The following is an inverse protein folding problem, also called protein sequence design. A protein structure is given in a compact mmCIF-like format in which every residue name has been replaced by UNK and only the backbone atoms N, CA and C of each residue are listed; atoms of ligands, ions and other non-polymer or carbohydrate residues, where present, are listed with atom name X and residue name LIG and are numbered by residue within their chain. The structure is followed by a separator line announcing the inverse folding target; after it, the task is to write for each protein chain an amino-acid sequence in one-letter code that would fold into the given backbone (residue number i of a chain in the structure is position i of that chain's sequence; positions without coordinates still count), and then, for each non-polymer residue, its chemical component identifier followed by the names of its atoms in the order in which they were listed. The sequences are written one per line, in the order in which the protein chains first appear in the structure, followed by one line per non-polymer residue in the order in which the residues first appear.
data_IF_952709295833
#
_entry.id   IF_952709295833
#
_cell.length_a   1.000
_cell.length_b   1.000
_cell.length_c   1.000
_cell.angle_alpha   90.00
_cell.angle_beta   90.00
_cell.angle_gamma   90.00
#
_symmetry.space_group_name_H-M   'P 1'
#
loop_
_entity.id
_entity.type
_entity.pdbx_description
1 polymer ?
#
# COMPACT_ATOMS: atom_id res chain seq x y z
N UNK A 1 -13.45 13.41 -9.71
CA UNK A 1 -13.44 12.16 -10.11
C UNK A 1 -12.33 11.29 -10.18
N UNK A 2 -11.81 12.08 -10.86
CA UNK A 2 -10.03 11.20 -11.52
C UNK A 2 -9.21 11.69 -10.31
N UNK A 3 -9.30 12.63 -9.50
CA UNK A 3 -8.13 13.00 -8.32
C UNK A 3 -8.61 11.90 -7.34
N UNK A 4 -9.84 12.03 -6.99
CA UNK A 4 -10.15 11.01 -5.94
C UNK A 4 -9.78 9.26 -6.09
N UNK A 5 -9.98 8.84 -7.37
CA UNK A 5 -9.66 7.90 -8.22
C UNK A 5 -7.89 7.46 -8.18
N UNK A 6 -7.00 8.56 -8.02
CA UNK A 6 -5.97 8.43 -8.36
C UNK A 6 -5.30 8.81 -6.74
N UNK A 7 -5.92 8.98 -5.59
CA UNK A 7 -5.73 8.94 -4.26
C UNK A 7 -5.87 7.89 -3.43
N UNK A 8 -7.64 7.49 -4.19
CA UNK A 8 -7.37 5.72 -3.27
C UNK A 8 -6.15 4.89 -4.01
N UNK A 9 -6.08 4.95 -5.51
CA UNK A 9 -5.17 4.33 -5.75
C UNK A 9 -3.51 4.25 -5.13
N UNK A 10 -3.32 5.40 -4.22
CA UNK A 10 -1.90 5.49 -3.76
C UNK A 10 -2.11 4.59 -2.57
N UNK A 11 -3.45 5.29 -1.84
CA UNK A 11 -3.46 4.44 -0.39
C UNK A 11 -3.19 2.83 -0.16
N UNK A 12 -3.63 2.19 -1.57
CA UNK A 12 -3.70 1.19 -1.71
C UNK A 12 -2.48 0.38 -2.13
N UNK A 13 -1.62 1.13 -2.74
CA UNK A 13 -0.22 1.01 -3.00
C UNK A 13 0.57 1.12 -1.25
N UNK A 14 0.21 1.24 0.06
CA UNK A 14 0.80 1.42 0.82
C UNK A 14 0.62 0.36 1.64
N UNK A 15 0.03 -0.44 1.49
CA UNK A 15 0.03 -2.13 2.40
C UNK A 15 -0.23 -3.03 2.38
N UNK A 16 1.51 -2.72 1.99
CA UNK A 16 2.56 -4.19 2.01
C UNK A 16 2.63 -4.58 3.20
N UNK A 17 2.29 -6.11 3.62
CA UNK A 17 2.81 -6.80 4.81
C UNK A 17 3.61 -7.41 4.21
N UNK A 18 4.86 -7.59 5.17
CA UNK A 18 5.66 -8.78 5.26
C UNK A 18 5.50 -9.37 5.99
N UNK A 19 5.83 -11.01 5.36
CA UNK A 19 5.56 -12.20 6.26
C UNK A 19 7.05 -12.72 5.98
N UNK A 20 7.68 -13.08 7.27
CA UNK A 20 8.64 -14.10 7.01
C UNK A 20 8.61 -15.22 7.74
N UNK A 21 9.30 -16.52 7.32
CA UNK A 21 8.52 -18.26 7.75
C UNK A 21 10.26 -18.33 8.71
N UNK A 22 9.65 -18.84 9.77
CA UNK A 22 11.20 -19.06 10.63
C UNK A 22 10.71 -20.69 11.13
N UNK A 23 11.73 -21.86 10.87
CA UNK A 23 11.19 -22.75 11.46
C UNK A 23 12.67 -22.95 12.87
N UNK A 24 11.84 -23.56 13.67
CA UNK A 24 12.93 -23.45 14.76
C UNK A 24 12.28 -25.05 15.47
N UNK A 25 12.70 -26.14 15.90
CA UNK A 25 12.96 -27.20 16.08
C UNK A 25 13.20 -26.91 17.65
N UNK A 26 12.03 -27.33 18.54
CA UNK A 26 11.81 -27.76 19.99
C UNK A 26 12.83 -28.60 20.42
N UNK A 27 13.77 -28.24 21.85
CA UNK A 27 14.45 -29.51 21.76
C UNK A 27 13.32 -29.91 23.16
N UNK A 28 12.96 -31.44 22.76
CA UNK A 28 12.42 -32.40 23.60
C UNK A 28 12.70 -32.72 24.91
N UNK A 29 14.28 -32.72 25.02
CA UNK A 29 14.87 -33.01 25.67
C UNK A 29 14.89 -33.14 27.55
N UNK A 30 13.82 -31.93 27.59
CA UNK A 30 13.78 -31.60 29.40
C UNK A 30 12.99 -32.41 29.58
N UNK A 31 13.00 -32.84 31.08
CA UNK A 31 12.11 -33.23 32.31
C UNK A 31 10.72 -32.22 32.34
N UNK A 32 10.81 -30.94 32.00
CA UNK A 32 9.55 -29.78 32.13
C UNK A 32 8.66 -30.31 31.32
N UNK A 33 7.39 -29.72 31.73
CA UNK A 33 6.27 -29.50 30.90
C UNK A 33 6.74 -28.48 29.62
N UNK A 34 6.59 -29.09 28.54
CA UNK A 34 6.41 -28.16 27.14
C UNK A 34 5.19 -27.94 26.88
N UNK A 35 4.56 -26.48 27.29
CA UNK A 35 3.27 -25.69 27.16
C UNK A 35 3.81 -24.96 25.87
N UNK A 36 2.72 -24.85 24.89
CA UNK A 36 2.45 -24.08 23.27
C UNK A 36 1.21 -23.79 23.51
N UNK A 37 1.28 -22.35 23.58
CA UNK A 37 -0.31 -21.58 23.26
C UNK A 37 -0.73 -21.26 22.50
N UNK A 38 -0.15 -21.77 21.00
CA UNK A 38 -0.48 -21.39 19.92
C UNK A 38 -1.15 -22.60 19.58
N UNK A 39 -1.61 -22.50 18.00
CA UNK A 39 -2.08 -23.98 17.06
C UNK A 39 -0.72 -24.58 17.16
N UNK A 40 -1.59 -26.22 17.20
CA UNK A 40 -0.46 -26.88 17.00
C UNK A 40 -1.30 -28.08 15.77
N UNK A 41 -0.52 -28.54 15.14
CA UNK A 41 -1.05 -29.46 14.41
C UNK A 41 -0.04 -30.85 14.62
N UNK A 42 -0.76 -31.65 14.55
CA UNK A 42 0.38 -33.42 15.57
C UNK A 42 0.08 -34.28 13.89
N UNK A 43 0.91 -34.83 13.43
CA UNK A 43 0.95 -35.81 12.58
C UNK A 43 1.41 -36.81 12.91
N UNK A 44 0.33 -38.33 12.88
CA UNK A 44 0.87 -39.75 13.71
C UNK A 44 1.11 -40.21 12.70
N UNK A 45 1.90 -41.46 13.43
CA UNK A 45 2.62 -42.62 12.35
C UNK A 45 1.06 -43.39 11.67
N UNK A 46 0.26 -43.68 11.71
CA UNK A 46 -0.75 -44.29 11.20
C UNK A 46 -1.41 -43.33 10.05
N UNK A 47 -0.46 -41.89 9.79
CA UNK A 47 -1.30 -41.31 8.66
C UNK A 47 -2.33 -40.13 9.21
N UNK A 48 -3.14 -40.13 10.66
CA UNK A 48 -4.13 -39.31 10.84
C UNK A 48 -3.74 -37.95 11.10
N UNK A 49 -4.53 -37.07 11.40
CA UNK A 49 -3.70 -35.88 11.81
C UNK A 49 -4.27 -34.88 12.41
N UNK A 50 -4.26 -34.42 13.92
CA UNK A 50 -4.74 -33.90 15.37
C UNK A 50 -4.28 -32.72 14.84
N UNK A 51 -5.43 -31.66 15.58
CA UNK A 51 -5.38 -30.18 15.49
C UNK A 51 -6.17 -29.66 16.61
N UNK A 52 -4.74 -28.74 17.61
CA UNK A 52 -4.74 -28.49 18.92
C UNK A 52 -5.20 -27.18 18.47
N UNK A 53 -6.59 -26.30 18.69
CA UNK A 53 -6.55 -25.19 18.35
C UNK A 53 -6.22 -24.21 19.37
N UNK A 54 -6.19 -24.72 20.44
CA UNK A 54 -5.80 -23.80 21.58
C UNK A 54 -4.58 -23.82 22.19
N UNK A 55 -3.65 -24.82 21.59
CA UNK A 55 -2.86 -25.31 21.92
C UNK A 55 -2.52 -26.79 23.04
N UNK A 56 -1.23 -27.05 23.34
CA UNK A 56 -1.09 -28.37 24.03
C UNK A 56 -0.16 -28.11 25.08
N UNK A 57 -0.14 -29.14 25.88
CA UNK A 57 1.22 -29.13 26.97
C UNK A 57 1.76 -30.70 26.64
N UNK A 58 3.22 -30.60 26.38
CA UNK A 58 4.02 -32.28 26.90
C UNK A 58 3.73 -32.10 28.35
N UNK A 59 3.49 -33.44 28.89
CA UNK A 59 4.16 -34.06 29.80
C UNK A 59 4.71 -35.33 30.58
N UNK A 60 5.55 -35.64 30.57
CA UNK A 60 5.64 -37.66 30.93
C UNK A 60 5.58 -38.10 29.22
N UNK A 61 5.97 -37.60 28.20
CA UNK A 61 6.02 -38.21 27.04
C UNK A 61 4.43 -38.63 26.41
N UNK A 62 3.34 -37.55 26.95
CA UNK A 62 2.47 -37.44 26.33
C UNK A 62 1.83 -35.75 26.17
N UNK A 63 0.90 -36.08 25.23
CA UNK A 63 0.24 -34.47 24.61
C UNK A 63 -0.81 -34.36 25.08
N UNK A 64 -1.11 -33.35 26.00
CA UNK A 64 -2.05 -33.04 26.49
C UNK A 64 -2.77 -31.69 25.77
N UNK A 65 -3.97 -31.94 25.32
CA UNK A 65 -4.57 -30.40 24.99
C UNK A 65 -6.83 -30.98 24.25
N UNK A 66 -6.94 -29.97 24.12
CA UNK A 66 -8.39 -30.01 23.46
C UNK A 66 -8.20 -30.37 21.52
N UNK A 67 -7.79 -31.64 21.31
CA UNK A 67 -7.91 -31.74 19.81
C UNK A 67 -8.52 -32.20 19.12
N UNK A 68 -8.54 -32.51 17.67
CA UNK A 68 -9.73 -32.81 16.99
C UNK A 68 -8.77 -34.06 15.98
N UNK A 69 -9.15 -34.96 15.82
CA UNK A 69 -8.46 -35.93 14.89
C UNK A 69 -9.11 -36.36 13.77
N UNK A 70 -8.29 -36.13 12.82
CA UNK A 70 -8.71 -36.27 11.34
C UNK A 70 -8.16 -37.51 10.77
N UNK A 71 -8.85 -38.49 9.82
CA UNK A 71 -8.82 -39.67 9.52
C UNK A 71 -7.40 -38.73 8.17
N UNK A 72 -7.03 -39.63 7.56
CA UNK A 72 -6.05 -39.13 6.64
C UNK A 72 -6.97 -38.83 5.44
N UNK A 73 -8.49 -39.50 5.18
CA UNK A 73 -9.14 -38.27 4.45
C UNK A 73 -9.76 -37.25 4.38
N UNK A 74 -9.45 -36.71 5.69
CA UNK A 74 -10.25 -35.67 6.62
C UNK A 74 -11.50 -35.92 6.27
N UNK A 75 -12.27 -37.45 6.42
CA UNK A 75 -13.76 -37.94 6.09
C UNK A 75 -14.21 -37.85 7.72
N UNK A 76 -13.29 -38.30 8.59
CA UNK A 76 -14.08 -38.20 10.06
C UNK A 76 -12.98 -37.05 11.07
N UNK A 77 -13.50 -36.57 12.04
CA UNK A 77 -13.25 -36.13 13.02
C UNK A 77 -13.67 -36.79 14.19
N UNK A 78 -12.50 -36.72 15.10
CA UNK A 78 -13.23 -37.14 16.52
C UNK A 78 -12.49 -36.26 17.44
N UNK A 79 -12.80 -36.05 18.74
CA UNK A 79 -12.06 -34.94 19.60
C UNK A 79 -11.26 -36.25 20.44
N UNK A 80 -9.99 -35.81 21.02
CA UNK A 80 -8.85 -36.28 21.79
C UNK A 80 -8.38 -35.36 22.85
N UNK A 81 -8.34 -35.75 23.61
CA UNK A 81 -7.72 -35.13 24.39
C UNK A 81 -5.88 -35.29 24.92
N UNK A 82 -5.91 -36.61 24.55
CA UNK A 82 -4.34 -37.53 25.13
C UNK A 82 -3.95 -38.14 24.15
N UNK A 83 -2.48 -37.94 23.75
CA UNK A 83 -1.55 -38.61 22.88
C UNK A 83 -0.58 -39.05 23.20
N UNK A 84 -0.28 -40.49 23.14
CA UNK A 84 1.36 -40.82 23.48
C UNK A 84 2.02 -39.77 22.54
N UNK A 85 3.38 -39.33 23.08
CA UNK A 85 4.38 -38.70 21.90
C UNK A 85 4.82 -39.52 20.96
N UNK A 86 5.16 -41.02 21.37
CA UNK A 86 5.73 -42.26 20.27
C UNK A 86 4.46 -42.45 18.70
N UNK A 87 2.97 -42.11 19.35
CA UNK A 87 2.46 -42.20 17.68
C UNK A 87 2.93 -40.60 17.41
N UNK A 88 3.24 -40.06 17.67
CA UNK A 88 3.70 -38.61 16.47
C UNK A 88 4.88 -38.75 15.69
N UNK A 89 4.40 -39.07 14.44
CA UNK A 89 5.74 -38.63 13.40
C UNK A 89 6.10 -37.19 13.25
N UNK A 90 5.64 -35.99 13.49
CA UNK A 90 5.65 -34.74 13.01
C UNK A 90 4.94 -33.51 13.95
N UNK A 91 5.61 -32.41 14.51
CA UNK A 91 4.52 -31.37 14.71
C UNK A 91 4.97 -30.70 14.57
N UNK A 92 3.93 -29.16 14.25
CA UNK A 92 4.12 -28.22 13.91
C UNK A 92 3.31 -27.04 14.45
N UNK A 93 3.87 -25.75 15.15
CA UNK A 93 3.17 -24.95 15.53
C UNK A 93 3.32 -23.45 14.56
N UNK A 94 2.13 -22.93 14.73
CA UNK A 94 1.93 -21.45 13.66
C UNK A 94 2.06 -20.70 14.49
N UNK A 95 2.76 -20.04 13.97
CA UNK A 95 3.10 -18.59 15.02
C UNK A 95 3.14 -17.22 13.76
N UNK A 96 2.14 -16.05 14.03
CA UNK A 96 1.91 -15.13 12.46
C UNK A 96 2.50 -13.96 13.95
N UNK A 97 3.49 -13.85 13.96
CA UNK A 97 4.04 -12.54 15.20
C UNK A 97 4.34 -11.25 14.09
N UNK A 98 3.38 -10.63 14.15
CA UNK A 98 3.60 -8.98 13.42
C UNK A 98 5.00 -8.14 14.14
N UNK A 99 6.04 -8.41 13.36
CA UNK A 99 6.64 -7.13 13.73
C UNK A 99 6.47 -5.83 13.67
N UNK A 100 6.11 -5.52 14.42
CA UNK A 100 5.34 -3.82 15.26
C UNK A 100 6.53 -2.88 14.30
N UNK A 101 7.79 -3.03 14.86
CA UNK A 101 8.86 -2.12 14.19
C UNK A 101 9.34 -1.87 12.69
N UNK A 102 9.45 -3.19 12.10
CA UNK A 102 9.41 -3.07 10.46
C UNK A 102 7.78 -3.05 10.43
N UNK A 103 6.74 -2.93 10.40
CA UNK A 103 5.19 -2.44 9.95
C UNK A 103 5.33 -0.90 10.17
N UNK A 104 5.85 -0.27 11.24
CA UNK A 104 5.58 1.18 11.57
C UNK A 104 6.52 1.31 10.60
N UNK A 105 8.06 1.12 10.47
CA UNK A 105 8.90 1.61 9.70
C UNK A 105 8.51 1.62 7.52
N UNK A 106 7.71 0.73 7.51
CA UNK A 106 7.48 0.78 6.41
C UNK A 106 6.22 1.46 5.78
N UNK A 107 5.20 1.70 6.81
CA UNK A 107 4.09 2.53 6.69
C UNK A 107 4.83 4.13 6.94
N UNK A 108 5.63 4.31 7.70
CA UNK A 108 6.52 5.39 7.68
C UNK A 108 7.06 5.55 6.13
N UNK A 109 7.60 4.99 5.72
CA UNK A 109 8.67 5.15 4.57
C UNK A 109 7.61 5.31 3.29
N UNK A 110 6.99 4.46 3.28
CA UNK A 110 5.47 4.53 1.96
C UNK A 110 4.89 6.04 2.37
N UNK A 111 4.03 6.38 3.84
CA UNK A 111 3.93 7.96 4.05
C UNK A 111 4.77 9.16 3.53
N UNK A 112 5.92 9.44 3.00
CA UNK A 112 7.06 10.06 2.71
C UNK A 112 7.27 9.87 1.47
N UNK A 113 7.35 8.56 0.55
CA UNK A 113 7.38 8.58 -0.69
C UNK A 113 5.74 8.97 -1.29
N UNK A 114 4.80 8.95 -1.08
CA UNK A 114 3.39 9.15 -1.25
C UNK A 114 3.44 10.97 -1.27
N UNK A 115 3.87 11.88 -0.50
CA UNK A 115 4.07 13.29 -0.29
C UNK A 115 5.24 13.84 -1.29
N UNK A 116 6.03 13.42 -1.21
CA UNK A 116 7.15 13.74 -2.02
C UNK A 116 6.58 13.35 -4.03
N UNK A 117 5.75 12.61 -4.07
CA UNK A 117 5.86 11.93 -5.47
C UNK A 117 4.35 12.97 -5.79
N UNK A 118 3.46 13.02 -4.62
CA UNK A 118 2.53 13.95 -4.82
C UNK A 118 3.09 15.76 -5.30
N UNK A 119 4.37 15.72 -4.83
CA UNK A 119 4.39 17.50 -4.37
C UNK A 119 5.03 17.58 -5.85
N UNK A 120 5.87 16.75 -6.01
CA UNK A 120 6.21 16.79 -7.96
C UNK A 120 5.22 16.35 -8.96
N UNK A 121 4.52 15.68 -8.60
CA UNK A 121 3.61 15.69 -9.67
C UNK A 121 2.64 17.23 -9.54
N UNK A 122 2.61 17.51 -8.39
CA UNK A 122 1.64 18.92 -8.51
C UNK A 122 2.52 20.16 -9.43
N UNK A 123 4.22 20.10 -9.20
CA UNK A 123 4.72 21.16 -9.81
C UNK A 123 5.01 21.19 -11.25
N UNK A 124 4.94 19.47 -11.49
CA UNK A 124 4.91 19.25 -13.31
C UNK A 124 3.40 19.41 -13.57
N UNK A 125 2.39 19.36 -13.01
CA UNK A 125 1.03 19.86 -13.57
C UNK A 125 0.23 21.29 -13.72
N UNK A 126 1.26 22.12 -12.72
CA UNK A 126 0.58 23.85 -12.57
C UNK A 126 2.07 24.60 -13.18
N UNK A 127 3.14 24.09 -13.61
CA UNK A 127 3.99 25.49 -13.49
C UNK A 127 4.38 25.39 -15.44
N UNK A 128 3.47 24.98 -16.14
CA UNK A 128 3.86 25.31 -17.53
C UNK A 128 2.88 26.26 -18.71
N UNK A 129 1.94 27.12 -18.10
CA UNK A 129 1.31 27.88 -18.93
C UNK A 129 1.73 29.22 -18.67
N UNK A 130 2.29 29.64 -20.26
CA UNK A 130 2.61 31.17 -19.99
C UNK A 130 1.37 32.22 -19.77
N UNK A 131 1.90 33.10 -18.89
CA UNK A 131 0.67 33.95 -18.59
C UNK A 131 0.81 35.40 -19.84
N UNK A 132 -0.45 35.51 -20.22
CA UNK A 132 -0.89 36.65 -21.23
C UNK A 132 -1.17 38.09 -20.22
N UNK A 133 -1.23 38.85 -20.07
CA UNK A 133 -1.30 40.59 -19.96
C UNK A 133 -1.91 41.48 -21.03
N UNK A 134 -3.08 41.54 -20.28
CA UNK A 134 -3.67 42.73 -21.53
C UNK A 134 -3.49 43.70 -21.08
N UNK A 135 -3.11 44.99 -21.58
CA UNK A 135 -3.57 46.21 -21.64
C UNK A 135 -5.03 46.88 -21.06
N UNK A 136 -5.16 47.17 -20.09
CA UNK A 136 -6.56 47.87 -20.04
C UNK A 136 -6.35 49.35 -18.66
N UNK A 137 -6.19 50.37 -19.65
CA UNK A 137 -6.15 51.82 -18.89
C UNK A 137 -5.00 51.75 -18.40
N UNK A 138 -3.72 51.96 -19.14
CA UNK A 138 -1.95 51.85 -18.94
C UNK A 138 -2.17 50.72 -17.25
N UNK A 139 -3.17 50.28 -16.67
CA UNK A 139 -2.45 48.70 -16.24
C UNK A 139 -2.30 47.52 -16.67
N UNK A 140 -1.30 46.67 -16.81
CA UNK A 140 -1.04 45.44 -17.36
C UNK A 140 -1.74 44.78 -16.35
N UNK A 141 -2.89 43.84 -16.74
CA UNK A 141 -3.21 42.75 -15.68
C UNK A 141 -3.28 41.70 -16.25
N UNK A 142 -3.20 40.28 -15.55
CA UNK A 142 -2.77 39.28 -15.80
C UNK A 142 -4.99 38.87 -16.18
N UNK A 143 -5.18 38.55 -17.70
CA UNK A 143 -6.40 38.29 -18.24
C UNK A 143 -6.25 36.54 -18.47
N UNK A 144 -5.38 36.34 -19.32
CA UNK A 144 -5.85 34.56 -20.01
C UNK A 144 -4.26 33.64 -19.64
N UNK A 145 -4.33 32.43 -19.20
CA UNK A 145 -2.80 31.42 -19.37
C UNK A 145 -2.75 30.69 -20.21
N UNK A 146 -1.90 30.77 -21.29
CA UNK A 146 -1.57 29.96 -22.41
C UNK A 146 -1.72 28.29 -22.43
N UNK A 147 -2.30 27.45 -22.74
CA UNK A 147 -2.25 26.18 -22.52
C UNK A 147 -2.70 25.53 -21.66
N UNK A 148 -3.74 26.27 -20.73
CA UNK A 148 -4.51 26.19 -19.53
C UNK A 148 -5.54 24.41 -19.82
N UNK A 149 -5.84 24.70 -20.89
CA UNK A 149 -6.93 23.05 -21.22
C UNK A 149 -6.05 22.57 -22.01
N UNK A 150 -4.64 22.47 -22.29
CA UNK A 150 -3.58 21.60 -23.41
C UNK A 150 -2.67 20.58 -22.56
N UNK A 151 -3.74 19.47 -22.36
CA UNK A 151 -2.61 18.10 -21.64
C UNK A 151 -1.66 17.70 -22.84
N UNK A 152 -1.52 18.14 -24.14
CA UNK A 152 -0.55 17.58 -24.63
C UNK A 152 -0.79 18.64 -26.12
N UNK A 153 0.43 19.07 -26.86
CA UNK A 153 0.90 19.71 -27.72
C UNK A 153 -0.07 19.50 -28.82
N UNK A 154 -0.52 18.27 -29.53
CA UNK A 154 -1.96 18.23 -30.47
C UNK A 154 -3.36 19.29 -30.01
N UNK A 155 -2.93 19.10 -28.94
CA UNK A 155 -4.61 20.29 -28.25
C UNK A 155 -4.31 21.80 -28.13
N UNK A 156 -2.87 22.44 -27.97
CA UNK A 156 -2.75 23.66 -28.24
C UNK A 156 -3.24 25.01 -28.96
N UNK A 157 -3.68 23.91 -30.32
CA UNK A 157 -3.62 24.63 -31.69
C UNK A 157 -5.05 25.21 -30.96
N UNK A 158 -6.26 24.54 -30.31
CA UNK A 158 -7.34 24.76 -30.18
C UNK A 158 -7.88 24.84 -28.76
N UNK A 159 -6.60 25.34 -28.27
CA UNK A 159 -6.58 26.42 -26.74
C UNK A 159 -7.23 27.54 -26.74
N UNK A 160 -7.99 27.92 -27.17
CA UNK A 160 -8.76 29.54 -27.33
C UNK A 160 -9.55 30.31 -26.07
N UNK A 161 -8.72 31.06 -24.88
CA UNK A 161 -8.36 32.05 -24.05
C UNK A 161 -9.44 33.26 -24.78
N UNK A 162 -10.61 33.65 -24.13
CA UNK A 162 -11.15 35.02 -24.06
C UNK A 162 -10.72 35.90 -23.53
N UNK A 163 -10.02 36.96 -24.56
CA UNK A 163 -8.91 38.09 -23.49
C UNK A 163 -10.33 39.34 -23.14
N UNK A 164 -10.67 39.84 -22.02
CA UNK A 164 -10.98 40.96 -21.41
C UNK A 164 -10.97 42.45 -22.17
N UNK A 165 -10.69 42.83 -23.34
CA UNK A 165 -9.95 43.46 -23.99
C UNK A 165 -11.29 44.55 -24.42
N UNK A 166 -11.19 45.74 -24.08
CA UNK A 166 -11.57 46.64 -24.53
C UNK A 166 -11.20 47.34 -25.83
N UNK A 167 -12.03 47.11 -27.19
CA UNK A 167 -11.21 47.55 -28.60
C UNK A 167 -10.88 49.54 -28.06
N UNK A 168 -9.07 48.72 -28.59
CA UNK A 168 -8.35 49.87 -28.88
C UNK A 168 -9.20 50.94 -29.60
N UNK A 169 -9.55 52.04 -29.64
CA UNK A 169 -9.67 53.04 -30.53
C UNK A 169 -8.37 53.31 -31.94
N UNK A 170 -7.48 52.98 -31.52
CA UNK A 170 -6.30 53.03 -32.87
C UNK A 170 -6.48 51.52 -33.37
N UNK A 171 -6.97 50.55 -33.21
CA UNK A 171 -7.39 49.46 -34.00
C UNK A 171 -5.95 48.72 -33.14
N UNK A 172 -5.11 49.15 -32.39
CA UNK A 172 -3.94 48.17 -31.86
C UNK A 172 -4.27 47.82 -30.55
N UNK A 173 -4.07 46.14 -30.69
CA UNK A 173 -4.12 45.41 -29.25
C UNK A 173 -2.43 45.50 -28.67
N UNK A 174 -2.31 45.75 -27.61
CA UNK A 174 -0.72 45.46 -27.10
C UNK A 174 -1.15 44.55 -26.04
N UNK A 175 -0.28 43.38 -26.23
CA UNK A 175 -0.33 42.34 -25.46
C UNK A 175 1.04 41.80 -24.54
N UNK A 176 1.36 41.86 -23.25
CA UNK A 176 2.92 41.08 -22.91
C UNK A 176 2.19 39.82 -22.53
N UNK A 177 3.16 38.74 -23.06
CA UNK A 177 3.39 37.59 -22.55
C UNK A 177 4.77 37.29 -21.34
N UNK A 178 4.43 36.45 -20.16
CA UNK A 178 5.30 36.64 -19.34
C UNK A 178 5.38 34.94 -18.79
N UNK A 179 6.87 34.71 -18.22
CA UNK A 179 6.83 33.14 -18.12
C UNK A 179 7.33 33.73 -16.72
N UNK A 180 6.59 33.31 -15.57
CA UNK A 180 6.62 33.56 -14.23
C UNK A 180 6.78 32.86 -13.25
N UNK A 181 6.76 31.41 -13.59
CA UNK A 181 7.42 30.25 -12.49
C UNK A 181 8.61 29.28 -13.43
N UNK A 182 9.39 29.66 -14.02
CA UNK A 182 10.46 29.06 -14.66
C UNK A 182 9.69 27.62 -15.86
N UNK A 183 8.91 27.84 -16.12
CA UNK A 183 8.16 27.05 -17.52
C UNK A 183 8.75 27.14 -18.56
N UNK A 184 8.90 25.51 -18.66
CA UNK A 184 9.64 25.17 -19.74
C UNK A 184 9.30 25.19 -20.82
N UNK A 185 7.75 25.49 -21.21
CA UNK A 185 6.90 25.57 -22.60
C UNK A 185 7.19 27.12 -23.06
N UNK A 186 7.55 26.73 -24.54
CA UNK A 186 7.85 28.05 -25.30
C UNK A 186 7.03 27.93 -26.52
N UNK A 187 6.66 29.14 -27.07
CA UNK A 187 5.48 29.40 -27.92
C UNK A 187 6.58 29.37 -29.22
N UNK A 188 6.07 28.57 -29.75
CA UNK A 188 6.75 28.40 -31.58
C UNK A 188 6.25 28.80 -32.68
#
# INVERSE_FOLDING_TARGET
MRLTLALTALLFLASCIVHRLDVVPLPLENTEPIRVETPVKAHLRNGSTIVYADGMEVRNGVIYGSGMRYDLGLASATAVSEVPMDDVAAMESYQTPVSKSATTAATAASGTGILIGSLLAAVALFGSCPTVYALNNNAQLPDAELFSYSIAPSFQSRDVDTLGLAMATDGVVSLSIRNEMLETHYID
#
